data_IF_728003620501
#
_entry.id   IF_728003620501
#
_cell.length_a   1.000
_cell.length_b   1.000
_cell.length_c   1.000
_cell.angle_alpha   90.00
_cell.angle_beta   90.00
_cell.angle_gamma   90.00
#
_symmetry.space_group_name_H-M   'P 1'
#
loop_
_entity.id
_entity.type
_entity.pdbx_description
1 polymer ?
#
# COMPACT_ATOMS: atom_id res chain seq x y z
N UNK A 1 -8.20 -1.92 -2.95
CA UNK A 1 -8.70 -3.73 -3.60
C UNK A 1 -7.43 -4.06 -4.33
N UNK A 2 -7.45 -5.00 -4.10
CA UNK A 2 -5.95 -6.15 -5.32
C UNK A 2 -6.55 -6.09 -6.28
N UNK A 3 -5.66 -5.45 -7.45
CA UNK A 3 -5.93 -4.87 -8.70
C UNK A 3 -6.29 -6.06 -9.52
N UNK A 4 -5.62 -7.46 -9.31
CA UNK A 4 -6.07 -8.77 -9.94
C UNK A 4 -6.39 -9.57 -9.13
N UNK A 5 -7.84 -10.57 -9.53
CA UNK A 5 -8.01 -11.78 -8.52
C UNK A 5 -7.13 -12.77 -8.09
N UNK A 6 -6.77 -13.92 -7.38
CA UNK A 6 -6.03 -15.02 -6.96
C UNK A 6 -6.23 -16.20 -8.68
N UNK A 7 -7.48 -16.19 -8.84
CA UNK A 7 -8.30 -16.90 -10.29
C UNK A 7 -7.21 -16.09 -11.32
N UNK A 8 -7.52 -15.14 -11.84
CA UNK A 8 -6.65 -14.52 -12.72
C UNK A 8 -5.47 -14.36 -12.91
N UNK A 9 -4.87 -14.00 -11.75
CA UNK A 9 -3.19 -14.54 -12.17
C UNK A 9 -2.57 -15.98 -11.97
N UNK A 10 -3.52 -17.26 -11.71
CA UNK A 10 -3.52 -18.37 -11.83
C UNK A 10 -3.38 -18.85 -13.30
N UNK A 11 -4.69 -18.51 -13.89
CA UNK A 11 -4.75 -18.23 -15.28
C UNK A 11 -3.56 -17.98 -15.71
N UNK A 12 -3.73 -16.86 -16.21
CA UNK A 12 -1.89 -16.32 -17.10
C UNK A 12 -1.00 -16.88 -16.76
N UNK A 13 -0.58 -17.44 -15.03
CA UNK A 13 0.45 -18.01 -14.43
C UNK A 13 0.39 -19.44 -15.44
N UNK A 14 -0.74 -20.33 -15.47
CA UNK A 14 -0.98 -21.20 -15.75
C UNK A 14 -0.45 -21.56 -17.22
N UNK A 15 -1.21 -20.45 -18.33
CA UNK A 15 -0.99 -19.89 -19.82
C UNK A 15 0.68 -20.05 -20.06
N UNK A 16 1.05 -19.18 -19.06
CA UNK A 16 2.68 -18.98 -19.13
C UNK A 16 3.22 -20.63 -19.48
N UNK A 17 3.05 -21.08 -18.16
CA UNK A 17 3.82 -22.74 -18.04
C UNK A 17 3.75 -23.67 -19.14
N UNK A 18 2.17 -23.56 -19.59
CA UNK A 18 2.12 -24.43 -20.86
C UNK A 18 1.81 -24.27 -22.03
N UNK A 19 2.27 -22.82 -22.34
CA UNK A 19 2.27 -22.18 -23.59
C UNK A 19 4.00 -21.94 -24.43
N UNK A 20 4.31 -21.67 -25.32
CA UNK A 20 5.14 -21.33 -26.20
C UNK A 20 5.66 -19.84 -25.81
N UNK A 21 4.46 -19.32 -25.88
CA UNK A 21 4.65 -17.33 -25.56
C UNK A 21 5.67 -16.57 -24.33
N UNK A 22 6.45 -16.34 -25.18
CA UNK A 22 6.95 -15.41 -24.30
C UNK A 22 6.21 -14.53 -23.25
N UNK A 23 7.04 -13.83 -22.17
CA UNK A 23 6.64 -13.18 -21.25
C UNK A 23 6.19 -12.09 -22.01
N UNK A 24 7.02 -11.17 -22.81
CA UNK A 24 6.40 -9.83 -23.95
C UNK A 24 4.77 -10.03 -24.44
N UNK A 25 4.83 -11.09 -24.88
CA UNK A 25 3.44 -11.41 -25.56
C UNK A 25 2.46 -11.75 -25.29
N UNK A 26 2.62 -12.36 -23.99
CA UNK A 26 1.46 -13.17 -22.90
C UNK A 26 0.93 -11.48 -22.00
N UNK A 27 2.39 -10.97 -21.64
CA UNK A 27 2.25 -9.92 -21.18
C UNK A 27 1.21 -8.61 -21.88
N UNK A 28 1.03 -8.57 -23.16
CA UNK A 28 0.88 -7.65 -24.08
C UNK A 28 -0.45 -8.11 -24.08
N UNK A 29 -1.08 -9.26 -24.36
CA UNK A 29 -2.41 -9.96 -24.75
C UNK A 29 -3.19 -9.84 -23.17
N UNK A 30 -3.01 -9.71 -21.98
CA UNK A 30 -3.44 -9.61 -20.73
C UNK A 30 -3.45 -8.25 -20.08
N UNK A 31 -2.44 -7.33 -21.12
CA UNK A 31 -2.54 -5.69 -20.77
C UNK A 31 -1.96 -5.50 -19.19
N UNK A 32 -1.09 -6.04 -19.16
CA UNK A 32 -0.05 -6.17 -17.59
C UNK A 32 1.43 -6.09 -18.03
N UNK A 33 1.71 -5.28 -17.35
CA UNK A 33 3.25 -5.41 -16.99
C UNK A 33 4.11 -6.31 -17.06
N UNK A 34 5.26 -6.46 -17.86
CA UNK A 34 5.78 -8.00 -18.08
C UNK A 34 6.68 -7.95 -16.39
N UNK A 35 7.20 -7.34 -15.81
CA UNK A 35 7.48 -7.52 -14.83
C UNK A 35 6.61 -7.84 -13.60
N UNK A 36 5.34 -7.52 -13.96
CA UNK A 36 4.25 -7.83 -12.99
C UNK A 36 4.02 -9.53 -13.44
N UNK A 37 4.02 -9.87 -14.55
CA UNK A 37 3.67 -11.26 -15.27
C UNK A 37 5.16 -12.38 -14.40
N UNK A 38 6.22 -11.83 -14.67
CA UNK A 38 7.53 -11.69 -14.33
C UNK A 38 7.46 -12.98 -12.74
N UNK A 39 7.02 -11.67 -11.85
CA UNK A 39 6.80 -12.40 -10.20
C UNK A 39 6.27 -12.82 -9.84
N UNK A 40 4.89 -12.94 -10.55
CA UNK A 40 3.55 -13.93 -10.65
C UNK A 40 4.03 -15.49 -10.81
N UNK A 41 5.22 -15.66 -11.97
CA UNK A 41 5.53 -16.93 -12.42
C UNK A 41 6.45 -17.21 -11.41
N UNK A 42 7.52 -16.13 -10.79
CA UNK A 42 8.52 -16.36 -9.74
C UNK A 42 8.08 -17.16 -8.58
N UNK A 43 6.80 -15.91 -8.27
CA UNK A 43 6.13 -16.61 -6.92
C UNK A 43 5.30 -17.97 -6.61
N UNK A 44 4.75 -18.47 -8.08
CA UNK A 44 3.94 -19.66 -8.54
C UNK A 44 5.38 -20.80 -8.32
N UNK A 45 6.55 -20.78 -8.75
CA UNK A 45 7.50 -21.66 -8.96
C UNK A 45 8.00 -21.88 -7.58
N UNK A 46 7.90 -21.24 -6.56
CA UNK A 46 8.65 -21.24 -5.12
C UNK A 46 7.72 -21.38 -4.36
N UNK A 47 6.33 -21.26 -4.68
CA UNK A 47 5.27 -21.27 -3.23
C UNK A 47 4.24 -21.86 -3.80
N UNK A 48 3.66 -22.01 -5.16
CA UNK A 48 2.34 -22.59 -5.86
C UNK A 48 1.36 -21.29 -5.71
N UNK A 49 0.25 -21.59 -5.58
CA UNK A 49 -0.96 -21.08 -5.27
C UNK A 49 -0.64 -20.40 -4.50
N UNK A 50 -0.21 -20.71 -3.16
CA UNK A 50 0.23 -19.71 -2.36
C UNK A 50 1.02 -18.39 -2.38
N UNK A 51 1.13 -18.35 -3.32
CA UNK A 51 2.59 -17.30 -4.05
C UNK A 51 1.91 -16.22 -4.60
N UNK A 52 0.47 -16.41 -5.19
CA UNK A 52 -0.04 -15.77 -5.92
C UNK A 52 -1.24 -14.76 -4.90
N UNK A 53 -1.13 -15.60 -4.11
CA UNK A 53 -2.24 -15.04 -2.80
C UNK A 53 -2.18 -12.89 -2.59
N UNK A 54 -3.20 -12.51 -1.98
CA UNK A 54 -2.65 -10.61 -1.98
C UNK A 54 -2.59 -11.28 0.12
N UNK A 55 -1.32 -10.54 -0.18
CA UNK A 55 -1.09 -10.73 1.27
C UNK A 55 -0.61 -9.17 2.05
N UNK A 56 -1.39 -9.15 3.32
CA UNK A 56 -0.79 -7.90 4.03
C UNK A 56 0.03 -8.56 5.41
N UNK A 57 1.77 -8.42 5.53
CA UNK A 57 2.04 -9.11 5.96
C UNK A 57 3.00 -7.56 6.54
N UNK A 58 2.92 -7.26 7.83
CA UNK A 58 4.01 -6.92 8.34
C UNK A 58 5.24 -7.73 8.62
N UNK A 59 6.18 -7.22 8.17
CA UNK A 59 7.85 -7.56 8.32
C UNK A 59 8.52 -7.14 9.27
N UNK A 60 9.04 -7.85 10.46
CA UNK A 60 9.68 -7.60 11.35
C UNK A 60 11.40 -6.88 11.00
N UNK A 61 12.14 -6.39 12.10
CA UNK A 61 13.48 -5.65 11.97
C UNK A 61 14.34 -6.99 11.13
N UNK A 62 14.07 -7.97 11.94
CA UNK A 62 14.94 -9.12 12.21
C UNK A 62 14.57 -9.94 11.22
N UNK A 63 13.07 -9.68 10.65
CA UNK A 63 13.23 -10.75 9.19
C UNK A 63 13.76 -9.90 7.94
N UNK A 64 13.23 -8.68 8.33
CA UNK A 64 14.01 -7.71 7.02
C UNK A 64 15.62 -7.80 6.91
N UNK A 65 16.26 -8.17 8.08
CA UNK A 65 17.88 -8.12 8.12
C UNK A 65 18.21 -9.66 7.69
N UNK A 66 17.59 -10.78 8.07
CA UNK A 66 18.05 -12.06 7.23
C UNK A 66 17.87 -12.58 6.32
N UNK A 67 16.55 -11.81 5.15
CA UNK A 67 16.01 -11.58 4.05
C UNK A 67 17.86 -10.73 3.44
N UNK A 68 17.88 -9.63 3.72
CA UNK A 68 19.27 -9.01 2.43
C UNK A 68 20.50 -9.76 3.32
N UNK A 69 20.60 -10.25 4.14
CA UNK A 69 22.00 -10.79 4.67
C UNK A 69 22.10 -12.50 3.80
N UNK A 70 21.01 -13.29 3.82
CA UNK A 70 20.75 -14.10 2.65
C UNK A 70 20.59 -13.87 0.95
N UNK A 71 20.58 -12.77 0.78
CA UNK A 71 20.40 -12.04 -0.58
C UNK A 71 21.83 -12.14 -0.89
N UNK A 72 22.55 -11.12 0.15
CA UNK A 72 23.86 -10.99 -0.27
C UNK A 72 24.76 -12.38 -0.18
N UNK A 73 24.92 -13.41 0.78
CA UNK A 73 25.26 -14.68 1.31
C UNK A 73 25.70 -15.06 -0.40
N UNK A 74 24.17 -15.41 -0.87
CA UNK A 74 23.69 -15.67 -2.59
C UNK A 74 24.11 -15.30 -3.24
N UNK A 75 24.21 -14.00 -3.38
CA UNK A 75 24.11 -13.31 -4.76
C UNK A 75 22.55 -13.22 -5.18
N UNK A 76 21.79 -13.83 -4.61
CA UNK A 76 20.21 -13.03 -4.94
C UNK A 76 19.82 -11.48 -5.84
N UNK A 77 19.18 -12.06 -6.79
CA UNK A 77 18.88 -10.70 -6.81
C UNK A 77 17.33 -10.05 -6.47
N UNK A 78 17.22 -8.93 -6.19
CA UNK A 78 16.01 -8.86 -5.47
C UNK A 78 14.45 -9.21 -6.09
N UNK A 79 14.32 -9.47 -6.71
CA UNK A 79 13.30 -10.39 -7.47
C UNK A 79 13.89 -11.62 -7.05
N UNK A 80 14.59 -12.53 -7.25
CA UNK A 80 15.24 -13.72 -6.44
C UNK A 80 14.88 -13.88 -4.76
N UNK A 81 15.04 -12.71 -4.17
CA UNK A 81 14.88 -12.58 -2.77
C UNK A 81 13.58 -12.82 -2.24
N UNK A 82 12.96 -11.48 -3.29
CA UNK A 82 11.23 -11.79 -3.20
C UNK A 82 10.33 -12.90 -3.47
N UNK A 83 10.91 -13.64 -4.39
CA UNK A 83 10.12 -14.74 -5.08
C UNK A 83 10.42 -16.06 -3.82
N UNK A 84 11.77 -16.18 -3.20
CA UNK A 84 12.23 -17.18 -2.77
C UNK A 84 11.67 -16.58 -0.63
N UNK A 85 11.31 -15.54 -0.30
CA UNK A 85 10.95 -15.09 0.95
C UNK A 85 9.59 -14.95 1.16
N UNK A 86 8.61 -15.13 -0.19
CA UNK A 86 7.64 -14.95 -0.71
C UNK A 86 7.22 -13.70 0.06
N UNK A 87 8.08 -12.77 0.16
CA UNK A 87 7.66 -11.12 -0.05
C UNK A 87 6.98 -10.89 -1.51
N UNK A 88 5.53 -9.42 -0.85
CA UNK A 88 4.94 -9.19 -1.88
C UNK A 88 5.33 -8.57 -3.20
N UNK A 89 6.91 -8.04 -3.01
CA UNK A 89 7.30 -7.77 -4.39
C UNK A 89 8.59 -7.14 -3.87
N UNK A 90 9.50 -6.95 -4.91
CA UNK A 90 10.90 -7.00 -5.31
C UNK A 90 11.12 -5.49 -5.00
N UNK A 91 10.15 -4.15 -4.97
CA UNK A 91 10.03 -3.12 -4.48
C UNK A 91 10.43 -2.59 -3.20
N UNK A 92 9.73 -4.00 -2.50
CA UNK A 92 9.71 -3.94 -1.00
C UNK A 92 11.26 -4.05 -0.68
N UNK A 93 11.78 -5.35 -0.85
CA UNK A 93 13.18 -5.67 -0.44
C UNK A 93 14.40 -4.59 -0.95
N UNK A 94 13.70 -3.77 -2.40
CA UNK A 94 14.35 -2.54 -3.00
C UNK A 94 14.55 -1.66 -1.64
N UNK A 95 13.19 -1.24 -0.99
CA UNK A 95 13.41 -0.17 0.38
C UNK A 95 14.06 -0.99 1.30
N UNK A 96 13.97 -1.91 2.00
CA UNK A 96 15.00 -2.65 2.36
C UNK A 96 16.48 -2.50 2.37
N UNK A 97 16.94 -2.55 1.25
CA UNK A 97 18.11 -2.41 1.45
C UNK A 97 18.74 -0.94 1.12
N UNK A 98 18.02 0.02 0.59
CA UNK A 98 18.31 1.53 0.16
C UNK A 98 18.24 2.23 2.07
N UNK A 99 17.28 1.46 2.88
CA UNK A 99 17.24 1.86 4.20
C UNK A 99 18.19 1.06 5.37
N UNK A 100 18.76 0.12 4.96
CA UNK A 100 20.27 -0.73 5.56
C UNK A 100 21.13 -0.22 5.29
N UNK A 101 21.28 0.35 4.05
CA UNK A 101 22.33 0.97 3.56
C UNK A 101 22.36 2.68 4.24
N UNK A 102 21.22 3.08 4.62
CA UNK A 102 21.34 4.54 4.97
C UNK A 102 21.41 4.52 6.22
N UNK A 103 21.37 3.68 6.98
CA UNK A 103 21.16 3.55 8.45
C UNK A 103 21.79 1.83 9.09
N UNK A 104 22.08 1.42 8.63
CA UNK A 104 22.12 -0.03 9.22
C UNK A 104 21.30 -1.01 9.36
N UNK A 105 21.48 -1.72 10.66
CA UNK A 105 19.91 -2.32 10.94
C UNK A 105 19.44 -1.60 11.79
N UNK A 106 19.52 -0.54 12.64
CA UNK A 106 18.57 0.01 13.01
C UNK A 106 17.60 0.31 12.26
N UNK A 107 17.75 1.33 10.90
CA UNK A 107 17.12 1.68 9.68
C UNK A 107 15.89 0.44 9.41
N UNK A 108 15.42 -0.75 9.23
CA UNK A 108 15.09 -1.59 9.00
C UNK A 108 13.94 -1.26 10.26
N UNK A 109 13.98 -1.01 11.46
CA UNK A 109 13.01 -1.31 12.66
C UNK A 109 11.59 -0.13 11.40
N UNK A 110 10.48 0.15 12.33
CA UNK A 110 9.50 0.57 12.48
C UNK A 110 10.52 2.24 12.60
N UNK A 111 9.98 3.49 11.93
CA UNK A 111 10.41 4.57 12.50
C UNK A 111 9.39 4.62 13.49
N UNK A 112 9.80 4.63 15.36
CA UNK A 112 8.46 5.00 16.00
C UNK A 112 8.46 6.19 15.17
N UNK A 113 6.78 6.17 14.92
CA UNK A 113 6.03 7.69 14.93
C UNK A 113 6.49 8.56 15.85
N UNK A 114 7.35 9.53 15.79
CA UNK A 114 7.07 10.53 16.88
C UNK A 114 5.71 11.18 16.12
N UNK A 115 5.13 10.66 17.74
CA UNK A 115 3.60 10.83 17.74
C UNK A 115 3.23 12.09 16.96
N UNK A 116 2.84 11.40 16.11
CA UNK A 116 1.76 12.90 14.81
C UNK A 116 0.90 13.36 16.15
N UNK A 117 1.17 14.52 16.18
CA UNK A 117 0.27 15.14 17.74
C UNK A 117 -1.09 14.91 16.69
N UNK A 118 -2.23 14.37 17.26
CA UNK A 118 -2.89 14.94 16.15
C UNK A 118 -3.36 16.31 15.90
N UNK A 119 -3.01 16.43 14.61
CA UNK A 119 -3.65 17.98 14.23
C UNK A 119 -4.96 17.96 15.00
N UNK A 120 -4.53 19.45 16.47
CA UNK A 120 -5.46 19.98 16.51
C UNK A 120 -6.46 20.72 15.48
N UNK A 121 -7.82 20.07 15.36
CA UNK A 121 -8.84 20.71 14.22
C UNK A 121 -8.63 22.00 15.03
N UNK A 122 -9.11 22.82 14.73
CA UNK A 122 -9.56 24.65 15.13
C UNK A 122 -10.64 23.89 15.64
N UNK A 123 -10.98 24.64 16.78
CA UNK A 123 -12.38 24.32 17.43
C UNK A 123 -13.40 25.10 16.50
N UNK A 124 -14.40 24.01 15.99
CA UNK A 124 -15.95 24.50 15.59
C UNK A 124 -16.02 25.18 16.55
N UNK A 125 -16.67 26.46 16.45
CA UNK A 125 -17.32 27.20 17.29
C UNK A 125 -18.57 26.83 17.69
N UNK A 126 -18.77 26.48 19.18
CA UNK A 126 -20.20 26.23 19.42
C UNK A 126 -21.02 26.73 19.33
N UNK A 127 -22.72 26.62 19.02
CA UNK A 127 -23.74 27.37 18.59
C UNK A 127 -23.99 27.98 20.41
N UNK A 128 -23.48 29.39 20.04
CA UNK A 128 -24.15 29.85 21.78
C UNK A 128 -25.41 29.97 21.83
N UNK A 129 -25.44 29.34 23.47
CA UNK A 129 -27.21 29.37 23.73
C UNK A 129 -27.66 30.71 23.88
N UNK A 130 -29.05 30.59 23.12
CA UNK A 130 -29.50 31.99 22.59
C UNK A 130 -29.69 33.05 24.21
N UNK A 131 -28.91 32.44 25.28
CA UNK A 131 -28.75 33.61 26.32
C UNK A 131 -27.84 34.35 26.36
N UNK A 132 -26.85 34.28 25.96
CA UNK A 132 -25.82 34.87 25.39
C UNK A 132 -25.44 35.56 24.25
N UNK A 133 -26.56 35.75 23.22
CA UNK A 133 -26.63 36.57 21.92
C UNK A 133 -26.96 37.98 22.09
N UNK A 134 -26.04 38.77 21.67
CA UNK A 134 -26.87 39.99 21.77
C UNK A 134 -27.64 40.62 20.80
N UNK A 135 -28.75 41.38 21.62
CA UNK A 135 -30.03 41.81 20.52
C UNK A 135 -29.99 42.06 19.42
N UNK A 136 -28.44 42.34 18.36
CA UNK A 136 -28.29 42.79 17.32
C UNK A 136 -28.06 41.42 16.56
N UNK A 137 -27.44 40.25 17.07
CA UNK A 137 -27.05 38.90 16.78
C UNK A 137 -28.56 38.23 16.30
N UNK A 138 -29.75 38.57 17.09
CA UNK A 138 -30.57 37.88 16.98
C UNK A 138 -31.75 38.67 15.94
N UNK A 139 -31.25 39.55 15.83
CA UNK A 139 -32.13 40.59 14.63
C UNK A 139 -31.50 39.97 13.13
N UNK A 140 -30.24 40.08 13.26
CA UNK A 140 -29.67 39.55 11.71
C UNK A 140 -30.38 38.05 11.40
N UNK A 141 -30.21 37.53 12.40
CA UNK A 141 -30.75 35.98 12.06
C UNK A 141 -32.22 35.68 11.78
N UNK A 142 -33.19 36.41 12.45
CA UNK A 142 -34.98 36.46 12.04
C UNK A 142 -34.91 37.77 10.82
N UNK A 143 -33.82 38.63 9.87
CA UNK A 143 -34.14 38.88 8.87
C UNK A 143 -33.84 38.06 7.69
N UNK A 144 -32.65 37.20 8.22
CA UNK A 144 -31.95 35.92 7.45
C UNK A 144 -33.11 35.25 6.85
N UNK A 145 -33.95 34.91 8.23
CA UNK A 145 -34.61 33.65 8.12
C UNK A 145 -36.08 34.48 7.31
N UNK A 146 -36.29 35.09 7.08
CA UNK A 146 -37.56 35.89 6.69
C UNK A 146 -37.39 36.48 5.29
N UNK A 147 -36.28 36.47 5.07
CA UNK A 147 -35.87 36.16 3.41
C UNK A 147 -35.31 34.53 3.17
N UNK A 148 -35.25 34.00 3.67
CA UNK A 148 -34.78 32.38 3.29
C UNK A 148 -36.61 32.02 2.97
N UNK A 149 -37.42 32.47 3.94
CA UNK A 149 -38.80 31.77 3.72
C UNK A 149 -39.81 32.73 2.64
N UNK A 150 -39.11 34.08 2.38
CA UNK A 150 -39.46 35.02 1.14
C UNK A 150 -39.40 33.86 -0.35
N UNK A 151 -38.24 33.38 -0.26
CA UNK A 151 -37.74 32.88 -1.27
C UNK A 151 -38.16 31.25 -1.56
N UNK A 152 -39.41 30.61 -0.69
CA UNK A 152 -39.74 29.45 -0.56
C UNK A 152 -40.95 29.42 -1.31
#
# INVERSE_FOLDING_TARGET
>A
MAKYTEQFKLQVVQEYLSGDEGFRLLAQRHTLDRGTLREWVAAYRHHGIAGLRGKRVLYTAAFKLSVLQHMRAEGLSLRQAAARFNIRGYGVVAIWQRRYDAGGEEALSPRRTRNSQPMQKPPTPKPKQDKERTREELIDEVNYLRAEVAYL
#
